data_IF_547760117111
#
_entry.id   IF_547760117111
#
_cell.length_a   1.000
_cell.length_b   1.000
_cell.length_c   1.000
_cell.angle_alpha   90.00
_cell.angle_beta   90.00
_cell.angle_gamma   90.00
#
_symmetry.space_group_name_H-M   'P 1'
#
loop_
_entity.id
_entity.type
_entity.pdbx_description
1 polymer ?
#
# COMPACT_ATOMS: atom_id res chain seq x y z
N UNK A 1 -34.55 -30.04 -9.19
CA UNK A 1 -34.66 -28.80 -8.45
C UNK A 1 -36.35 -29.16 -8.27
N UNK A 2 -36.42 -28.89 -6.75
CA UNK A 2 -38.08 -28.81 -6.64
C UNK A 2 -38.52 -27.79 -6.52
N UNK A 3 -39.60 -27.25 -6.62
CA UNK A 3 -40.40 -26.34 -6.44
C UNK A 3 -39.59 -24.70 -5.89
N UNK A 4 -39.94 -25.70 -4.23
CA UNK A 4 -39.62 -24.97 -2.95
C UNK A 4 -38.05 -24.28 -3.02
N UNK A 5 -37.11 -25.52 -3.38
CA UNK A 5 -35.31 -25.28 -3.39
C UNK A 5 -35.36 -23.86 -4.58
N UNK A 6 -36.02 -23.47 -5.67
CA UNK A 6 -36.24 -22.71 -6.22
C UNK A 6 -36.50 -21.10 -5.75
N UNK A 7 -37.44 -21.45 -5.27
CA UNK A 7 -38.52 -19.76 -4.33
C UNK A 7 -36.96 -19.77 -3.12
N UNK A 8 -36.40 -20.89 -2.67
CA UNK A 8 -35.67 -20.65 -1.55
C UNK A 8 -34.64 -19.79 -1.93
N UNK A 9 -34.06 -20.08 -2.99
CA UNK A 9 -32.70 -19.57 -3.51
C UNK A 9 -32.79 -18.58 -4.22
N UNK A 10 -34.18 -18.20 -4.70
CA UNK A 10 -34.75 -16.81 -5.16
C UNK A 10 -34.72 -15.62 -3.81
N UNK A 11 -35.44 -16.15 -3.12
CA UNK A 11 -35.79 -15.22 -2.02
C UNK A 11 -34.39 -14.85 -1.09
N UNK A 12 -33.28 -15.81 -1.16
CA UNK A 12 -31.94 -15.85 -0.55
C UNK A 12 -30.82 -15.12 -1.27
N UNK A 13 -31.05 -15.02 -2.64
CA UNK A 13 -30.79 -13.72 -3.68
C UNK A 13 -30.94 -12.86 -4.03
N UNK A 14 -32.86 -12.66 -3.41
CA UNK A 14 -33.05 -10.75 -3.52
C UNK A 14 -32.40 -10.71 -2.04
N UNK A 15 -32.48 -11.33 -1.12
CA UNK A 15 -31.79 -10.37 0.22
C UNK A 15 -30.80 -10.09 -0.14
N UNK A 16 -29.26 -10.63 -0.37
CA UNK A 16 -28.36 -10.79 -0.84
C UNK A 16 -28.41 -9.32 -1.51
N UNK A 17 -29.10 -9.49 -3.05
CA UNK A 17 -29.02 -8.42 -3.55
C UNK A 17 -30.08 -7.04 -3.01
N UNK A 18 -30.42 -6.94 -2.09
CA UNK A 18 -30.95 -5.62 -1.53
C UNK A 18 -30.12 -5.65 -0.05
N UNK A 19 -29.66 -6.17 0.38
CA UNK A 19 -28.30 -6.01 1.15
C UNK A 19 -26.64 -5.32 0.68
N UNK A 20 -26.39 -5.81 -0.48
CA UNK A 20 -25.06 -5.52 -0.84
C UNK A 20 -25.85 -4.05 -1.96
N UNK A 21 -24.30 -3.21 -1.51
CA UNK A 21 -24.79 -1.93 -2.51
C UNK A 21 -24.40 -2.08 -3.35
N UNK A 22 -23.28 -2.92 -3.92
CA UNK A 22 -22.15 -2.75 -4.89
C UNK A 22 -22.54 -4.50 -5.78
N UNK A 23 -21.78 -4.34 -6.56
CA UNK A 23 -22.27 -5.85 -7.39
C UNK A 23 -21.72 -5.74 -8.57
N UNK A 24 -20.60 -6.96 -8.72
CA UNK A 24 -19.72 -6.93 -10.02
C UNK A 24 -20.41 -7.99 -10.67
N UNK A 25 -20.32 -7.82 -11.98
CA UNK A 25 -20.51 -9.30 -13.05
C UNK A 25 -19.64 -9.66 -13.65
N UNK A 26 -19.16 -11.22 -13.71
CA UNK A 26 -18.33 -11.16 -14.23
C UNK A 26 -18.66 -12.50 -14.88
N UNK A 27 -18.08 -12.59 -15.94
CA UNK A 27 -17.96 -14.40 -16.97
C UNK A 27 -16.93 -15.11 -16.14
N UNK A 28 -17.56 -16.17 -16.05
CA UNK A 28 -16.25 -17.20 -15.20
C UNK A 28 -16.21 -18.13 -16.10
N UNK A 29 -16.04 -18.09 -17.40
CA UNK A 29 -16.14 -19.63 -18.27
C UNK A 29 -14.43 -19.67 -18.24
N UNK A 30 -14.11 -20.79 -18.33
CA UNK A 30 -12.44 -21.09 -18.23
C UNK A 30 -11.66 -21.30 -17.05
N UNK A 31 -12.36 -20.51 -16.53
CA UNK A 31 -11.70 -20.95 -14.57
C UNK A 31 -11.57 -22.16 -14.46
N UNK A 32 -10.58 -22.85 -13.99
CA UNK A 32 -10.42 -24.09 -12.67
C UNK A 32 -11.25 -23.74 -11.55
N UNK A 33 -11.62 -24.75 -11.10
CA UNK A 33 -11.82 -24.85 -9.27
C UNK A 33 -10.94 -24.23 -8.33
N UNK A 34 -9.67 -24.58 -8.63
CA UNK A 34 -8.84 -24.40 -7.75
C UNK A 34 -8.69 -22.71 -8.08
N UNK A 35 -8.98 -22.24 -8.90
CA UNK A 35 -8.92 -20.71 -9.57
C UNK A 35 -10.09 -19.88 -8.94
N UNK A 36 -10.89 -20.40 -9.25
CA UNK A 36 -12.65 -20.00 -8.87
C UNK A 36 -11.94 -19.96 -7.09
N UNK A 37 -11.74 -20.84 -6.39
CA UNK A 37 -11.86 -21.13 -4.78
C UNK A 37 -10.42 -19.83 -4.47
N UNK A 38 -9.31 -19.72 -5.34
CA UNK A 38 -8.72 -19.06 -4.78
C UNK A 38 -9.25 -17.29 -4.88
N UNK A 39 -9.91 -17.29 -6.05
CA UNK A 39 -10.45 -15.98 -6.11
C UNK A 39 -11.53 -15.20 -4.76
N UNK A 40 -12.15 -16.54 -4.87
CA UNK A 40 -13.02 -16.49 -3.69
C UNK A 40 -12.64 -16.28 -1.97
N UNK A 41 -11.42 -16.74 -1.79
CA UNK A 41 -10.85 -16.27 -0.91
C UNK A 41 -10.08 -14.88 -0.64
N UNK A 42 -9.60 -14.53 -1.87
CA UNK A 42 -9.25 -13.27 -1.85
C UNK A 42 -10.00 -12.05 -1.85
N UNK A 43 -11.31 -12.32 -2.35
CA UNK A 43 -12.79 -11.76 -2.54
C UNK A 43 -13.09 -11.47 -1.10
N UNK A 44 -12.86 -12.40 -0.44
CA UNK A 44 -13.48 -12.69 0.99
C UNK A 44 -12.55 -12.00 1.81
N UNK A 45 -11.49 -11.61 1.13
CA UNK A 45 -10.54 -10.59 2.72
C UNK A 45 -10.81 -9.12 1.94
N UNK A 46 -11.63 -8.50 1.13
CA UNK A 46 -11.94 -7.31 0.56
C UNK A 46 -13.58 -7.73 0.90
N UNK A 47 -14.10 -7.97 1.94
CA UNK A 47 -15.66 -8.04 2.03
C UNK A 47 -16.64 -8.33 0.97
N UNK A 48 -16.50 -8.63 0.14
CA UNK A 48 -16.57 -9.30 -1.57
C UNK A 48 -17.14 -10.80 -1.54
N UNK A 49 -18.07 -11.26 -1.45
CA UNK A 49 -18.47 -12.61 -1.76
C UNK A 49 -18.93 -13.05 -3.32
N UNK A 50 -18.09 -13.92 -3.86
CA UNK A 50 -18.00 -14.17 -5.22
C UNK A 50 -19.54 -15.69 -5.24
N UNK A 51 -19.99 -15.49 -6.17
CA UNK A 51 -21.03 -16.40 -6.18
C UNK A 51 -21.09 -16.98 -7.43
N UNK A 52 -21.76 -18.11 -8.08
CA UNK A 52 -21.88 -18.49 -9.54
C UNK A 52 -23.37 -18.78 -9.53
N UNK A 53 -24.02 -17.80 -10.11
CA UNK A 53 -25.39 -17.60 -10.28
C UNK A 53 -26.33 -18.27 -11.64
N UNK A 54 -27.14 -18.90 -12.02
CA UNK A 54 -28.31 -18.87 -12.30
C UNK A 54 -29.08 -17.74 -12.92
N UNK A 55 -28.55 -17.42 -14.38
CA UNK A 55 -29.40 -16.36 -14.85
C UNK A 55 -30.91 -15.89 -14.60
N UNK A 56 -31.61 -17.23 -14.83
CA UNK A 56 -32.97 -17.38 -14.65
C UNK A 56 -33.83 -17.05 -13.14
N UNK A 57 -32.84 -17.81 -12.22
CA UNK A 57 -33.03 -17.51 -10.97
C UNK A 57 -32.82 -15.47 -10.58
N UNK A 58 -31.99 -15.68 -11.00
CA UNK A 58 -31.40 -14.19 -10.60
C UNK A 58 -32.33 -12.72 -11.60
N UNK A 59 -32.63 -13.41 -12.53
CA UNK A 59 -33.56 -12.49 -13.06
C UNK A 59 -34.58 -12.29 -12.12
N UNK A 60 -35.06 -13.18 -11.69
CA UNK A 60 -36.50 -13.30 -10.99
C UNK A 60 -36.24 -12.40 -9.30
N UNK A 61 -34.76 -13.03 -8.74
CA UNK A 61 -34.26 -12.05 -7.42
C UNK A 61 -34.03 -10.82 -7.88
N UNK A 62 -33.46 -10.49 -9.01
CA UNK A 62 -33.33 -8.92 -9.39
C UNK A 62 -34.97 -8.09 -9.72
N UNK A 63 -35.86 -9.32 -10.30
CA UNK A 63 -37.29 -8.50 -9.98
C UNK A 63 -37.79 -8.24 -8.77
N UNK A 64 -37.66 -9.11 -8.05
CA UNK A 64 -38.55 -9.13 -6.54
C UNK A 64 -37.14 -8.13 -5.56
N UNK A 65 -36.10 -7.84 -6.01
CA UNK A 65 -35.10 -6.83 -5.40
C UNK A 65 -35.40 -5.24 -5.86
N UNK A 66 -36.00 -5.19 -7.25
CA UNK A 66 -36.40 -4.10 -7.43
C UNK A 66 -35.07 -3.93 -8.37
N UNK A 67 -33.97 -4.49 -8.54
CA UNK A 67 -32.82 -4.04 -9.45
C UNK A 67 -32.85 -4.58 -11.12
N UNK A 68 -33.76 -3.80 -11.77
CA UNK A 68 -34.18 -4.07 -13.00
C UNK A 68 -32.84 -3.67 -13.78
N UNK A 69 -31.85 -2.85 -13.63
CA UNK A 69 -30.37 -2.69 -14.10
C UNK A 69 -29.34 -4.21 -14.34
N UNK A 70 -29.54 -4.79 -13.46
CA UNK A 70 -28.80 -5.74 -13.41
C UNK A 70 -29.19 -7.04 -14.30
N UNK A 71 -30.47 -6.63 -15.33
CA UNK A 71 -30.79 -7.81 -16.41
C UNK A 71 -29.86 -6.95 -17.51
N UNK A 72 -29.58 -6.07 -18.02
CA UNK A 72 -29.19 -6.48 -18.85
C UNK A 72 -27.59 -6.47 -18.97
N UNK A 73 -26.84 -6.61 -17.53
CA UNK A 73 -25.63 -7.74 -17.45
C UNK A 73 -25.56 -9.04 -17.42
N UNK A 74 -26.57 -9.33 -17.26
CA UNK A 74 -26.65 -11.20 -17.22
C UNK A 74 -27.07 -11.75 -18.55
N UNK A 75 -25.71 -11.79 -19.41
CA UNK A 75 -25.89 -12.11 -20.35
C UNK A 75 -24.40 -13.55 -20.64
N UNK A 76 -25.21 -14.70 -20.64
CA UNK A 76 -24.45 -15.81 -20.56
C UNK A 76 -24.11 -16.28 -19.60
N UNK A 77 -22.91 -17.06 -19.27
CA UNK A 77 -22.97 -17.74 -17.60
C UNK A 77 -22.00 -16.45 -16.95
N UNK A 78 -22.95 -16.71 -15.94
CA UNK A 78 -22.85 -15.22 -15.20
C UNK A 78 -22.13 -15.87 -13.54
N UNK A 79 -20.79 -14.82 -13.08
CA UNK A 79 -21.29 -14.92 -11.84
C UNK A 79 -20.77 -13.38 -11.13
N UNK A 80 -21.37 -13.50 -9.96
CA UNK A 80 -21.64 -12.21 -9.16
C UNK A 80 -21.05 -11.95 -8.24
N UNK A 81 -19.63 -11.03 -8.00
CA UNK A 81 -19.39 -10.64 -6.85
C UNK A 81 -20.42 -9.65 -5.83
N UNK A 82 -21.13 -9.96 -5.00
CA UNK A 82 -21.71 -9.16 -3.85
C UNK A 82 -20.79 -8.46 -2.49
N UNK A 83 -20.44 -7.02 -3.27
CA UNK A 83 -19.38 -6.26 -2.21
C UNK A 83 -20.66 -5.99 -0.98
N UNK A 84 -20.39 -6.19 0.24
CA UNK A 84 -20.84 -5.87 1.63
C UNK A 84 -21.06 -4.36 1.75
N UNK A 85 -21.71 -3.55 2.09
CA UNK A 85 -21.52 -2.21 2.90
C UNK A 85 -20.25 -1.40 3.25
N UNK A 86 -19.41 -2.53 3.78
CA UNK A 86 -18.12 -2.13 4.60
C UNK A 86 -17.12 -2.40 3.28
N UNK A 87 -17.26 -3.08 2.63
CA UNK A 87 -16.45 -3.84 1.60
C UNK A 87 -15.59 -2.86 0.16
N UNK A 88 -14.55 -2.64 -0.23
CA UNK A 88 -13.78 -1.64 -0.81
C UNK A 88 -14.59 -2.48 -2.32
N UNK A 89 -14.90 -1.34 -3.20
CA UNK A 89 -15.34 -1.84 -4.26
C UNK A 89 -13.97 -1.79 -5.33
N UNK A 90 -13.24 -0.74 -5.54
CA UNK A 90 -12.27 -0.56 -5.67
C UNK A 90 -11.13 -1.88 -5.79
N UNK A 91 -11.02 -2.58 -4.56
CA UNK A 91 -10.14 -3.58 -4.03
C UNK A 91 -10.42 -4.80 -4.44
N UNK A 92 -12.03 -5.07 -4.97
CA UNK A 92 -12.35 -6.25 -5.39
C UNK A 92 -12.44 -5.98 -6.96
N UNK A 93 -12.50 -4.68 -7.65
CA UNK A 93 -12.32 -4.91 -8.99
C UNK A 93 -11.14 -4.96 -9.36
N UNK A 94 -9.84 -4.66 -8.55
CA UNK A 94 -8.73 -4.81 -8.59
C UNK A 94 -8.62 -6.14 -9.03
N UNK A 95 -8.64 -7.08 -7.78
CA UNK A 95 -8.33 -8.76 -7.67
C UNK A 95 -9.21 -9.20 -9.12
N UNK A 96 -10.61 -8.72 -9.11
CA UNK A 96 -11.39 -9.37 -10.47
C UNK A 96 -9.99 -9.05 -11.44
N UNK A 97 -10.07 -7.80 -11.93
CA UNK A 97 -9.33 -7.37 -13.34
C UNK A 97 -7.35 -8.17 -13.17
N UNK A 98 -6.96 -8.43 -12.08
CA UNK A 98 -5.94 -8.70 -11.75
C UNK A 98 -5.78 -10.57 -11.96
N UNK A 99 -6.80 -11.23 -11.97
CA UNK A 99 -7.18 -12.57 -12.30
C UNK A 99 -7.66 -12.66 -13.75
N UNK A 100 -8.72 -11.73 -13.99
CA UNK A 100 -8.40 -11.21 -15.78
C UNK A 100 -7.19 -11.73 -16.68
N UNK A 101 -6.15 -10.79 -15.90
CA UNK A 101 -5.00 -10.74 -16.63
C UNK A 101 -4.35 -12.04 -16.50
N UNK A 102 -4.86 -12.43 -15.68
CA UNK A 102 -3.53 -13.83 -15.15
C UNK A 102 -3.95 -15.20 -16.17
N UNK A 103 -5.27 -14.93 -16.11
CA UNK A 103 -5.79 -16.25 -16.68
C UNK A 103 -6.66 -15.74 -18.40
N UNK A 104 -6.39 -14.44 -18.91
CA UNK A 104 -7.19 -14.27 -19.93
C UNK A 104 -8.45 -14.65 -20.74
N UNK A 105 -9.15 -15.34 -19.06
CA UNK A 105 -10.30 -16.29 -19.37
C UNK A 105 -11.77 -15.18 -18.88
N UNK A 106 -11.23 -14.65 -17.61
CA UNK A 106 -12.21 -13.89 -16.91
C UNK A 106 -12.71 -12.63 -17.55
N UNK A 107 -13.74 -12.52 -18.09
CA UNK A 107 -14.67 -11.23 -19.05
C UNK A 107 -15.21 -10.22 -17.86
N UNK A 108 -14.88 -9.27 -17.25
CA UNK A 108 -15.51 -8.31 -16.40
C UNK A 108 -17.06 -8.12 -17.80
N UNK A 109 -18.07 -8.16 -17.28
CA UNK A 109 -19.00 -7.43 -18.09
C UNK A 109 -19.23 -6.06 -17.62
N UNK A 110 -19.55 -5.76 -16.04
CA UNK A 110 -19.60 -4.43 -15.85
C UNK A 110 -20.48 -4.79 -14.20
N UNK A 111 -20.97 -4.05 -13.42
CA UNK A 111 -21.45 -3.55 -12.20
C UNK A 111 -22.58 -2.79 -12.04
N UNK A 112 -23.25 -3.03 -10.83
CA UNK A 112 -23.88 -1.73 -10.09
C UNK A 112 -23.08 -1.44 -8.91
N UNK A 113 -23.24 -0.43 -9.08
CA UNK A 113 -22.24 0.79 -8.16
C UNK A 113 -23.21 1.70 -7.43
N UNK A 114 -23.85 1.95 -5.70
CA UNK A 114 -24.42 2.79 -5.65
C UNK A 114 -25.73 3.04 -6.29
N UNK A 115 -26.38 1.68 -6.99
CA UNK A 115 -27.56 1.47 -8.04
C UNK A 115 -27.21 2.08 -9.13
N UNK A 116 -26.23 2.70 -9.36
CA UNK A 116 -25.78 3.16 -11.19
C UNK A 116 -24.89 1.96 -11.90
N UNK A 117 -25.52 1.80 -12.69
CA UNK A 117 -24.67 0.44 -13.69
C UNK A 117 -23.65 1.05 -14.51
N UNK A 118 -22.69 0.51 -14.74
CA UNK A 118 -21.04 0.69 -14.18
C UNK A 118 -20.52 -0.19 -15.31
N UNK A 119 -20.08 -0.05 -16.53
CA UNK A 119 -19.44 -0.47 -17.74
C UNK A 119 -17.95 -1.53 -17.22
N UNK A 120 -17.85 -2.06 -18.33
CA UNK A 120 -16.23 -2.68 -18.24
C UNK A 120 -15.21 -1.98 -17.71
N UNK A 121 -15.21 -0.65 -19.12
CA UNK A 121 -14.17 0.12 -19.07
C UNK A 121 -14.08 1.01 -17.94
N UNK A 122 -15.53 1.28 -17.21
CA UNK A 122 -15.07 2.10 -15.34
C UNK A 122 -14.82 1.05 -14.80
N UNK A 123 -14.78 -0.16 -14.27
CA UNK A 123 -14.60 -1.05 -13.73
C UNK A 123 -13.11 -1.47 -13.68
N UNK A 124 -12.37 -1.29 -15.09
CA UNK A 124 -11.19 -1.15 -15.26
C UNK A 124 -10.28 0.16 -14.68
N UNK A 125 -11.00 0.94 -14.58
CA UNK A 125 -10.57 2.45 -14.49
C UNK A 125 -10.56 2.67 -12.68
N UNK A 126 -11.86 1.93 -12.35
CA UNK A 126 -11.91 1.57 -10.70
C UNK A 126 -10.61 0.62 -9.99
N UNK A 127 -10.38 -0.49 -11.12
CA UNK A 127 -9.44 -1.55 -10.59
C UNK A 127 -7.53 -0.81 -10.22
N UNK A 128 -7.91 0.48 -11.19
CA UNK A 128 -6.49 1.56 -11.04
C UNK A 128 -6.68 2.11 -9.51
N UNK A 129 -7.16 2.33 -8.90
CA UNK A 129 -7.21 3.21 -8.12
C UNK A 129 -6.49 2.60 -7.10
N UNK A 130 -6.05 3.31 -6.29
CA UNK A 130 -5.58 2.84 -4.94
C UNK A 130 -6.52 2.64 -3.89
N UNK A 131 -6.42 1.64 -2.67
CA UNK A 131 -6.98 1.76 -1.98
C UNK A 131 -7.74 2.88 -1.46
N UNK A 132 -9.09 3.12 -0.58
CA UNK A 132 -9.42 4.43 0.09
C UNK A 132 -9.01 4.75 1.31
N UNK A 133 -8.10 4.56 1.74
CA UNK A 133 -7.57 5.12 2.92
C UNK A 133 -5.93 6.01 2.49
N UNK A 134 -5.68 5.36 0.83
CA UNK A 134 -4.53 5.78 0.42
C UNK A 134 -5.53 7.47 -0.48
N UNK A 135 -6.73 7.12 -0.80
CA UNK A 135 -7.42 8.00 -1.78
C UNK A 135 -7.19 9.46 -0.60
N UNK A 136 -7.85 9.24 0.37
CA UNK A 136 -8.28 9.78 1.33
C UNK A 136 -6.82 10.62 2.16
N UNK A 137 -5.92 10.02 2.26
CA UNK A 137 -4.14 10.44 2.53
C UNK A 137 -3.68 11.67 1.26
N UNK A 138 -3.85 11.17 -0.01
CA UNK A 138 -3.85 11.92 -0.98
C UNK A 138 -4.22 13.09 -1.09
N UNK A 139 -5.53 12.99 -0.75
CA UNK A 139 -6.56 14.02 -0.50
C UNK A 139 -6.12 15.38 0.54
N UNK A 140 -6.10 14.22 1.86
CA UNK A 140 -5.53 15.33 2.85
C UNK A 140 -4.73 15.95 2.24
N UNK A 141 -3.23 15.34 1.99
CA UNK A 141 -1.89 15.71 1.56
C UNK A 141 -2.33 16.75 0.83
N UNK A 142 -3.35 16.69 -0.42
CA UNK A 142 -3.26 17.76 -1.43
C UNK A 142 -3.52 19.09 -0.70
N UNK A 143 -4.72 18.98 -0.06
CA UNK A 143 -5.13 19.75 0.95
C UNK A 143 -3.93 20.70 1.63
N UNK A 144 -3.24 19.96 2.63
CA UNK A 144 -1.83 20.34 3.57
C UNK A 144 -1.20 21.11 2.94
N UNK A 145 -0.78 19.97 1.31
CA UNK A 145 0.62 20.59 0.39
C UNK A 145 0.46 22.52 0.60
N UNK A 146 -0.44 23.11 -0.14
CA UNK A 146 -0.40 24.72 0.35
C UNK A 146 0.15 25.38 0.97
N UNK A 147 -0.50 24.73 2.37
CA UNK A 147 -0.37 25.23 3.62
C UNK A 147 1.25 25.20 4.30
N UNK A 148 1.81 24.00 3.97
CA UNK A 148 3.06 23.67 4.20
C UNK A 148 3.98 24.50 3.24
N UNK A 149 3.77 24.44 2.27
CA UNK A 149 4.43 25.51 0.82
C UNK A 149 4.50 26.88 1.58
N UNK A 150 3.36 27.65 2.44
CA UNK A 150 3.25 28.73 2.57
C UNK A 150 4.45 28.86 4.05
N UNK A 151 4.39 28.10 4.71
CA UNK A 151 5.30 27.69 6.23
C UNK A 151 6.51 27.96 5.52
N UNK A 152 7.05 26.91 4.45
CA UNK A 152 8.19 26.87 3.99
C UNK A 152 9.02 28.03 3.22
N UNK A 153 8.18 28.86 2.76
CA UNK A 153 8.50 30.12 2.29
C UNK A 153 9.04 31.26 3.15
N UNK A 154 8.23 31.50 4.18
CA UNK A 154 8.57 31.97 5.81
C UNK A 154 9.84 31.75 6.19
N UNK A 155 9.49 30.24 6.70
CA UNK A 155 10.67 29.33 7.03
C UNK A 155 12.40 29.50 6.59
N UNK A 156 12.04 29.83 5.20
CA UNK A 156 13.30 29.26 4.13
C UNK A 156 14.39 30.36 4.58
N UNK A 157 14.26 31.98 4.48
CA UNK A 157 15.41 32.47 4.73
C UNK A 157 15.41 32.97 6.14
N UNK A 158 14.77 32.21 7.02
CA UNK A 158 15.69 32.09 8.12
C UNK A 158 16.42 31.03 9.09
N UNK A 159 16.08 29.87 7.81
CA UNK A 159 17.38 28.76 7.30
C UNK A 159 18.28 29.25 6.67
N UNK A 160 18.46 29.96 5.65
CA UNK A 160 19.47 30.30 4.73
C UNK A 160 20.27 31.29 5.73
N UNK A 161 19.89 32.01 6.82
CA UNK A 161 20.75 33.04 7.46
C UNK A 161 21.77 31.74 8.07
N UNK A 162 20.90 30.83 8.63
CA UNK A 162 21.33 30.50 10.03
C UNK A 162 22.45 29.04 8.99
N UNK A 163 22.53 28.93 7.99
CA UNK A 163 23.27 28.05 7.37
C UNK A 163 24.59 29.02 6.56
N UNK A 164 24.29 30.65 6.31
CA UNK A 164 25.48 30.95 6.06
C UNK A 164 26.35 31.52 7.64
N UNK A 165 25.30 31.57 8.40
CA UNK A 165 26.21 32.00 9.67
C UNK A 165 26.97 30.48 10.43
N UNK A 166 26.65 29.43 10.09
CA UNK A 166 27.43 28.14 10.61
C UNK A 166 28.49 28.09 9.63
N UNK A 167 28.37 28.46 8.19
CA UNK A 167 29.44 28.02 7.23
C UNK A 167 30.61 29.33 7.30
N UNK A 168 30.15 30.25 7.95
CA UNK A 168 31.23 31.59 8.08
C UNK A 168 32.00 30.98 9.76
N UNK A 169 30.96 30.42 10.57
CA UNK A 169 31.54 29.76 11.50
C UNK A 169 32.84 28.50 11.75
N UNK A 170 32.35 27.66 10.74
CA UNK A 170 33.20 26.91 10.76
C UNK A 170 34.68 26.80 9.57
N UNK A 171 34.59 28.42 8.94
CA UNK A 171 35.21 29.07 7.66
C UNK A 171 36.27 29.57 9.00
N UNK A 172 35.87 30.38 10.10
CA UNK A 172 36.38 30.56 10.93
C UNK A 172 37.42 30.02 11.75
N UNK A 173 36.76 28.64 12.40
CA UNK A 173 37.63 27.76 12.83
C UNK A 173 38.64 27.03 12.17
N UNK A 174 38.42 26.84 10.75
CA UNK A 174 39.25 26.30 9.67
C UNK A 174 40.72 27.38 10.04
N UNK A 175 40.36 28.50 9.80
CA UNK A 175 41.11 29.95 9.73
C UNK A 175 42.21 30.20 11.06
N UNK A 176 41.00 29.36 12.28
CA UNK A 176 41.94 29.69 13.89
C UNK A 176 43.03 28.42 14.17
N UNK A 177 42.76 27.74 13.73
CA UNK A 177 43.57 26.22 13.26
C UNK A 177 44.71 26.19 12.69
N UNK A 178 44.39 26.87 11.40
CA UNK A 178 45.89 27.29 10.65
C UNK A 178 47.02 28.56 11.31
N UNK A 179 46.04 29.15 12.23
CA UNK A 179 47.03 30.54 12.64
C UNK A 179 47.70 29.76 14.03
N UNK A 180 46.90 28.95 14.95
CA UNK A 180 47.27 28.43 15.83
C UNK A 180 48.76 27.25 15.59
N UNK A 181 48.15 26.41 13.89
CA UNK A 181 49.85 25.93 13.69
C UNK A 181 51.24 26.59 13.10
N UNK A 182 50.83 27.70 12.95
CA UNK A 182 51.92 28.98 12.22
C UNK A 182 52.43 29.65 13.18
N UNK A 183 52.23 29.44 14.45
CA UNK A 183 52.66 29.95 15.73
C UNK A 183 53.54 28.86 16.47
N UNK A 184 52.88 27.74 16.26
CA UNK A 184 53.99 26.80 16.88
C UNK A 184 55.56 26.40 16.34
N UNK A 185 54.92 26.57 14.86
CA UNK A 185 56.36 26.22 13.66
C UNK A 185 57.57 26.91 14.19
N UNK A 186 57.05 28.21 14.62
CA UNK A 186 58.58 29.30 14.62
C UNK A 186 58.83 29.53 16.11
N UNK A 187 58.17 28.64 16.85
CA UNK A 187 59.00 28.65 17.99
C UNK A 187 60.01 27.35 18.62
N UNK A 188 60.41 26.69 17.32
CA UNK A 188 61.14 25.30 17.94
C UNK A 188 62.72 25.86 17.08
N UNK A 189 62.96 26.72 17.50
CA UNK A 189 64.21 27.13 16.91
C UNK A 189 65.37 28.15 18.05
N UNK A 190 66.37 26.56 18.39
CA UNK A 190 67.18 27.23 19.36
C UNK A 190 66.95 26.96 20.63
N UNK A 191 67.74 25.73 21.15
CA UNK A 191 68.79 25.61 21.77
C UNK A 191 69.29 24.07 22.42
N UNK A 192 70.39 24.23 22.14
CA UNK A 192 71.16 22.52 21.84
C UNK A 192 71.52 22.31 23.46
N UNK A 193 71.84 21.19 23.51
CA UNK A 193 72.66 20.43 24.43
C UNK A 193 72.69 20.03 25.89
N UNK A 194 72.38 18.58 25.85
CA UNK A 194 73.48 18.18 26.93
C UNK A 194 72.78 17.15 27.57
N UNK A 195 73.17 15.74 28.31
CA UNK A 195 72.98 14.76 29.18
C UNK A 195 71.98 14.06 29.66
N UNK A 196 72.12 12.82 28.65
CA UNK A 196 71.85 11.16 28.94
C UNK A 196 72.20 10.73 30.45
N UNK A 197 72.04 10.19 30.86
CA UNK A 197 71.03 9.03 30.22
C UNK A 197 70.20 7.98 31.88
N UNK A 198 69.14 7.08 31.52
CA UNK A 198 69.13 5.75 31.83
C UNK A 198 68.00 5.97 33.47
N UNK A 199 66.89 5.63 33.28
CA UNK A 199 66.54 4.01 33.19
C UNK A 199 65.22 3.03 32.59
N UNK A 200 64.97 2.54 32.10
CA UNK A 200 64.03 1.32 32.30
C UNK A 200 63.17 0.91 33.52
N UNK A 201 62.66 -0.20 33.88
CA UNK A 201 61.69 -0.56 33.13
C UNK A 201 60.51 -0.84 33.90
N UNK A 202 59.49 -1.68 33.39
CA UNK A 202 58.19 -2.34 33.26
C UNK A 202 56.90 -2.23 33.71
N UNK A 203 56.63 -2.66 32.96
CA UNK A 203 55.32 -4.28 33.30
C UNK A 203 54.66 -3.94 33.91
N UNK A 204 53.18 -3.87 32.95
CA UNK A 204 52.64 -5.57 32.86
C UNK A 204 51.26 -5.26 32.52
N UNK A 205 50.82 -5.73 31.36
CA UNK A 205 49.95 -7.10 31.33
C UNK A 205 48.10 -6.67 31.16
N UNK A 206 47.58 -6.74 30.10
CA UNK A 206 47.17 -8.35 30.26
C UNK A 206 45.08 -8.24 30.03
N UNK A 207 45.25 -8.34 28.56
CA UNK A 207 44.34 -9.69 28.67
C UNK A 207 42.56 -9.44 28.58
N UNK A 208 42.48 -9.39 26.96
CA UNK A 208 41.76 -10.48 26.29
C UNK A 208 40.57 -11.14 27.01
N UNK A 209 39.64 -11.22 25.96
CA UNK A 209 39.24 -12.54 25.76
C UNK A 209 37.43 -12.24 24.86
N UNK A 210 37.28 -12.31 24.04
CA UNK A 210 36.06 -13.66 23.09
C UNK A 210 36.95 -14.50 23.57
N UNK A 211 35.45 -15.63 23.43
CA UNK A 211 35.07 -16.07 22.18
C UNK A 211 33.22 -16.44 22.37
N UNK A 212 32.95 -16.74 21.07
CA UNK A 212 32.11 -17.69 20.20
C UNK A 212 31.20 -18.78 21.14
N UNK A 213 30.00 -19.12 21.27
CA UNK A 213 29.79 -20.27 20.36
C UNK A 213 28.03 -20.00 20.10
N UNK A 214 27.39 -20.69 19.85
CA UNK A 214 27.26 -22.06 18.88
C UNK A 214 26.50 -22.38 19.45
N UNK A 215 25.64 -23.03 18.66
CA UNK A 215 24.53 -25.00 18.70
C UNK A 215 23.59 -24.30 19.69
N UNK A 216 22.56 -24.77 18.80
CA UNK A 216 21.80 -26.37 17.89
C UNK A 216 20.78 -26.78 18.60
N UNK A 217 19.95 -26.91 18.04
CA UNK A 217 18.93 -28.53 17.86
C UNK A 217 17.84 -28.15 18.93
N UNK A 218 16.36 -28.19 18.96
CA UNK A 218 15.71 -28.98 19.00
C UNK A 218 14.12 -28.98 17.97
#
# INVERSE_FOLDING_TARGET
MLRQDKERIVSELAERLKSSQNLLVADYRGLSMPEIDELRSKLLETGARFSVVKNTLTRLAAEEAGVKQLLDLIDGPTAIAFIDAEGDPAAAAKILNDTARAHDVLVIRGGLLEGDTVSDVEIKRLATLPPADVVRAQFAGAVAGPLTTIVGLFTAPLRDLVNVLDARITQLQEQGDHADSADAESASGEESTDEAPATEPETTTSAEAEPLHENEEA
#
